data_IF_422917036830
#
_entry.id   IF_422917036830
#
_cell.length_a   1.000
_cell.length_b   1.000
_cell.length_c   1.000
_cell.angle_alpha   90.00
_cell.angle_beta   90.00
_cell.angle_gamma   90.00
#
_symmetry.space_group_name_H-M   'P 1'
#
loop_
_entity.id
_entity.type
_entity.pdbx_description
1 polymer ?
#
# COMPACT_ATOMS: atom_id res chain seq x y z
N UNK A 1 -33.49 0.62 -24.43
CA UNK A 1 -33.41 -0.65 -23.67
C UNK A 1 -32.21 -1.61 -24.75
N UNK A 2 -31.47 -1.02 -24.07
CA UNK A 2 -29.88 -0.68 -24.81
C UNK A 2 -29.86 0.69 -25.46
N UNK A 3 -28.61 1.24 -25.34
CA UNK A 3 -27.06 0.88 -25.11
C UNK A 3 -26.59 2.49 -24.84
N UNK A 4 -26.95 2.79 -23.43
CA UNK A 4 -26.55 4.18 -22.82
C UNK A 4 -25.27 3.77 -22.08
N UNK A 5 -24.70 2.24 -22.18
CA UNK A 5 -23.46 1.64 -21.68
C UNK A 5 -22.39 1.83 -22.61
N UNK A 6 -22.72 1.85 -23.57
CA UNK A 6 -21.71 1.94 -24.47
C UNK A 6 -20.66 3.00 -24.58
N UNK A 7 -21.23 4.10 -23.86
CA UNK A 7 -20.10 6.08 -23.76
C UNK A 7 -19.94 6.11 -22.66
N UNK A 8 -20.19 5.31 -21.80
CA UNK A 8 -19.95 4.91 -20.24
C UNK A 8 -18.44 4.08 -20.50
N UNK A 9 -19.15 2.94 -20.97
CA UNK A 9 -17.47 2.34 -21.25
C UNK A 9 -15.99 2.68 -21.97
N UNK A 10 -16.50 3.34 -23.13
CA UNK A 10 -15.74 3.64 -23.71
C UNK A 10 -14.49 4.97 -22.96
N UNK A 11 -15.36 5.58 -22.05
CA UNK A 11 -14.75 6.40 -21.60
C UNK A 11 -13.88 5.68 -20.29
N UNK A 12 -14.42 4.95 -19.34
CA UNK A 12 -13.98 3.97 -18.66
C UNK A 12 -12.55 3.61 -19.45
N UNK A 13 -13.07 2.17 -20.57
CA UNK A 13 -12.31 2.24 -21.29
C UNK A 13 -10.58 2.95 -21.58
N UNK A 14 -11.30 3.80 -21.47
CA UNK A 14 -9.81 5.07 -22.24
C UNK A 14 -9.19 5.25 -20.52
N UNK A 15 -9.53 5.53 -19.48
CA UNK A 15 -8.86 5.83 -18.63
C UNK A 15 -8.02 4.89 -18.04
N UNK A 16 -8.98 3.52 -17.72
CA UNK A 16 -8.73 2.12 -17.24
C UNK A 16 -7.40 1.99 -18.16
N UNK A 17 -7.42 1.88 -19.92
CA UNK A 17 -6.72 1.42 -20.34
C UNK A 17 -5.28 2.02 -20.20
N UNK A 18 -5.41 3.66 -20.08
CA UNK A 18 -4.15 4.58 -19.98
C UNK A 18 -3.66 4.26 -18.77
N UNK A 19 -4.28 4.01 -17.40
CA UNK A 19 -3.52 4.01 -15.73
C UNK A 19 -3.24 2.16 -15.78
N UNK A 20 -3.84 1.75 -16.65
CA UNK A 20 -2.82 0.15 -16.66
C UNK A 20 -1.69 0.31 -17.80
N UNK A 21 -1.56 0.50 -18.54
CA UNK A 21 -0.52 1.16 -19.52
C UNK A 21 0.59 1.74 -18.64
N UNK A 22 0.45 2.79 -17.84
CA UNK A 22 1.47 3.69 -17.62
C UNK A 22 1.95 2.89 -16.46
N UNK A 23 1.16 2.00 -15.25
CA UNK A 23 1.46 1.13 -14.84
C UNK A 23 2.38 0.19 -14.74
N UNK A 24 2.23 -0.35 -16.15
CA UNK A 24 2.91 -1.84 -17.03
C UNK A 24 4.14 -0.66 -17.42
N UNK A 25 4.01 0.22 -18.14
CA UNK A 25 5.06 0.82 -18.54
C UNK A 25 6.44 1.11 -17.33
N UNK A 26 5.58 1.65 -16.23
CA UNK A 26 6.41 1.84 -14.76
C UNK A 26 7.19 0.96 -14.36
N UNK A 27 6.53 -0.48 -14.32
CA UNK A 27 7.08 -1.82 -14.06
C UNK A 27 8.15 -2.33 -15.31
N UNK A 28 7.81 -2.09 -16.34
CA UNK A 28 8.77 -2.13 -17.40
C UNK A 28 9.74 -1.27 -17.13
N UNK A 29 9.74 0.02 -17.07
CA UNK A 29 11.04 1.09 -16.79
C UNK A 29 11.62 0.48 -15.92
N UNK A 30 11.09 0.14 -14.46
CA UNK A 30 12.25 -0.33 -13.97
C UNK A 30 12.92 -1.63 -14.13
N UNK A 31 11.97 -2.87 -14.57
CA UNK A 31 12.67 -3.92 -15.13
C UNK A 31 13.68 -3.95 -16.17
N UNK A 32 14.02 -2.67 -17.31
CA UNK A 32 14.64 -2.73 -17.95
C UNK A 32 15.70 -2.02 -17.82
N UNK A 33 16.08 -1.01 -16.70
CA UNK A 33 16.82 -0.56 -15.54
C UNK A 33 18.03 -1.85 -15.33
N UNK A 34 17.43 -2.97 -15.32
CA UNK A 34 18.29 -4.42 -14.74
C UNK A 34 18.81 -5.19 -15.27
N UNK A 35 18.47 -4.74 -16.94
CA UNK A 35 19.39 -5.83 -17.96
C UNK A 35 20.74 -5.21 -18.69
N UNK A 36 21.14 -3.74 -17.97
CA UNK A 36 23.12 -3.86 -18.32
C UNK A 36 23.46 -4.94 -17.23
N UNK A 37 24.10 -5.44 -17.61
CA UNK A 37 25.42 -6.85 -17.48
C UNK A 37 26.10 -6.40 -16.35
N UNK A 38 26.11 -5.07 -16.10
CA UNK A 38 26.62 -4.87 -14.70
C UNK A 38 26.16 -5.15 -13.29
N UNK A 39 24.63 -5.45 -13.57
CA UNK A 39 23.80 -6.01 -12.19
C UNK A 39 24.02 -7.17 -11.99
N UNK A 40 25.11 -7.89 -12.18
CA UNK A 40 25.26 -9.17 -11.80
C UNK A 40 25.31 -9.51 -9.89
N UNK A 41 26.27 -8.29 -10.06
CA UNK A 41 26.65 -7.80 -8.55
C UNK A 41 24.99 -7.15 -7.58
N UNK A 42 23.81 -6.15 -8.42
CA UNK A 42 22.99 -6.55 -7.70
C UNK A 42 21.72 -7.23 -7.83
N UNK A 43 22.01 -8.10 -8.69
CA UNK A 43 21.13 -9.35 -8.53
C UNK A 43 21.51 -10.34 -7.71
N UNK A 44 22.74 -10.38 -7.25
CA UNK A 44 23.77 -11.57 -6.10
C UNK A 44 23.35 -10.43 -4.69
N UNK A 45 23.22 -9.43 -4.61
CA UNK A 45 23.30 -8.12 -3.63
C UNK A 45 21.64 -8.36 -3.02
N UNK A 46 21.08 -8.16 -4.09
CA UNK A 46 19.34 -8.35 -4.08
C UNK A 46 19.06 -9.87 -3.53
N UNK A 47 19.43 -10.59 -4.22
CA UNK A 47 19.39 -12.49 -3.77
C UNK A 47 19.99 -12.41 -2.23
N UNK A 48 20.77 -12.11 -1.70
CA UNK A 48 21.70 -12.17 -0.26
C UNK A 48 20.85 -11.52 0.59
N UNK A 49 20.18 -9.74 -0.19
CA UNK A 49 19.84 -9.14 0.80
C UNK A 49 17.64 -9.47 1.11
N UNK A 50 17.37 -10.45 0.08
CA UNK A 50 16.55 -11.10 0.24
C UNK A 50 16.44 -12.44 1.45
N UNK A 51 17.56 -13.14 1.17
CA UNK A 51 17.74 -14.37 1.67
C UNK A 51 18.39 -13.57 3.31
N UNK A 52 19.05 -12.61 3.68
CA UNK A 52 19.32 -11.54 5.13
C UNK A 52 17.85 -11.25 5.31
N UNK A 53 16.83 -10.89 4.64
CA UNK A 53 15.88 -10.18 5.03
C UNK A 53 15.04 -11.32 5.55
N UNK A 54 14.49 -12.64 4.92
CA UNK A 54 14.07 -13.65 5.15
C UNK A 54 14.53 -14.66 6.77
N UNK A 55 15.42 -14.50 7.02
CA UNK A 55 16.78 -14.75 7.53
C UNK A 55 16.24 -13.92 9.52
N UNK A 56 16.68 -12.53 9.14
CA UNK A 56 16.33 -11.48 9.89
C UNK A 56 15.17 -11.55 10.40
N UNK A 57 13.60 -12.17 9.58
CA UNK A 57 12.35 -11.87 10.13
C UNK A 57 12.37 -13.29 10.91
N UNK A 58 12.36 -14.16 10.34
CA UNK A 58 12.18 -15.87 11.03
C UNK A 58 12.99 -15.34 12.45
N UNK A 59 14.27 -15.12 12.73
CA UNK A 59 14.58 -14.64 13.86
C UNK A 59 14.08 -13.76 14.65
N UNK A 60 13.37 -12.43 14.05
CA UNK A 60 12.96 -11.26 14.83
C UNK A 60 11.77 -12.57 15.04
N UNK A 61 10.90 -12.84 14.66
CA UNK A 61 9.53 -13.29 14.85
C UNK A 61 10.08 -14.43 16.14
N UNK A 62 11.06 -15.18 15.55
CA UNK A 62 11.22 -16.19 17.08
C UNK A 62 11.56 -15.46 18.60
N UNK A 63 12.15 -14.19 18.56
CA UNK A 63 12.75 -13.80 19.45
C UNK A 63 11.34 -12.93 20.27
N UNK A 64 10.56 -12.65 19.64
CA UNK A 64 9.26 -11.80 19.72
C UNK A 64 8.20 -12.95 20.44
N UNK A 65 8.28 -14.23 19.36
CA UNK A 65 7.74 -15.56 20.68
C UNK A 65 8.10 -15.49 21.99
N UNK A 66 9.26 -15.39 22.65
CA UNK A 66 9.82 -16.02 23.30
C UNK A 66 9.48 -14.56 24.55
N UNK A 67 8.75 -13.59 24.50
CA UNK A 67 8.20 -12.76 25.07
C UNK A 67 6.80 -12.88 25.06
N UNK A 68 6.18 -13.27 26.06
CA UNK A 68 4.96 -14.11 25.84
C UNK A 68 3.84 -13.06 26.04
N UNK A 69 4.67 -11.54 26.71
CA UNK A 69 3.89 -10.46 26.50
C UNK A 69 3.39 -9.40 25.29
N UNK A 70 4.42 -8.93 23.86
CA UNK A 70 4.16 -8.61 23.11
C UNK A 70 2.90 -8.90 22.35
N UNK A 71 2.10 -10.10 22.31
CA UNK A 71 0.63 -10.48 21.48
C UNK A 71 -0.09 -9.67 22.28
N UNK A 72 0.07 -10.22 23.06
CA UNK A 72 -1.16 -9.87 24.17
C UNK A 72 -1.32 -7.50 24.53
N UNK A 73 0.24 -7.04 24.33
CA UNK A 73 0.24 -6.03 24.51
C UNK A 73 -0.69 -5.20 23.10
N UNK A 74 0.08 -6.07 22.00
CA UNK A 74 -0.35 -5.64 20.06
C UNK A 74 -2.02 -6.02 20.94
N UNK A 75 -3.12 -6.34 20.77
CA UNK A 75 -4.17 -6.57 21.10
C UNK A 75 -4.39 -5.70 21.56
N UNK A 76 -4.36 -5.14 22.66
CA UNK A 76 -4.75 -4.36 23.72
C UNK A 76 -4.62 -3.13 23.09
N UNK A 77 -3.62 -2.63 22.60
CA UNK A 77 -3.32 -1.03 21.88
C UNK A 77 -4.35 -1.02 20.91
N UNK A 78 -4.48 -2.15 19.60
CA UNK A 78 -5.23 -2.43 18.71
C UNK A 78 -6.66 -1.59 19.01
N UNK A 79 -6.98 -3.30 19.99
CA UNK A 79 -8.62 -2.73 20.28
C UNK A 79 -8.28 -1.14 21.14
N UNK A 80 -7.61 -0.41 21.97
CA UNK A 80 -7.78 0.76 22.38
C UNK A 80 -7.64 2.00 21.48
N UNK A 81 -6.40 1.94 20.58
CA UNK A 81 -6.79 2.75 19.30
C UNK A 81 -7.56 2.65 18.46
N UNK A 82 -8.10 1.51 17.98
CA UNK A 82 -9.39 1.18 17.54
C UNK A 82 -10.90 1.90 18.01
N UNK A 83 -11.02 1.76 19.14
CA UNK A 83 -11.97 2.29 20.37
C UNK A 83 -12.09 3.70 20.05
N UNK A 84 -10.82 4.42 20.46
CA UNK A 84 -10.34 5.42 20.53
C UNK A 84 -10.79 6.01 19.31
N UNK A 85 -9.90 5.82 18.49
CA UNK A 85 -10.43 6.55 16.82
C UNK A 85 -12.03 6.19 16.31
N UNK A 86 -12.49 5.22 16.54
CA UNK A 86 -14.12 4.97 16.49
C UNK A 86 -15.14 5.95 16.82
N UNK A 87 -14.15 5.79 18.48
CA UNK A 87 -15.25 7.13 19.18
C UNK A 87 -14.75 8.53 19.29
N UNK A 88 -13.98 8.97 18.75
CA UNK A 88 -13.60 10.34 18.09
C UNK A 88 -13.74 10.85 17.17
N UNK A 89 -13.62 10.09 15.60
CA UNK A 89 -13.77 10.27 14.49
C UNK A 89 -15.25 9.60 13.86
N UNK A 90 -15.79 8.69 14.64
CA UNK A 90 -17.09 8.12 13.85
C UNK A 90 -18.55 8.66 14.68
N UNK A 91 -18.37 8.77 15.88
CA UNK A 91 -19.31 9.56 16.59
C UNK A 91 -19.73 10.68 16.75
N UNK A 92 -18.41 11.71 17.02
CA UNK A 92 -18.92 13.34 16.70
C UNK A 92 -18.97 13.74 15.38
N UNK A 93 -19.53 14.61 15.32
CA UNK A 93 -20.03 15.20 13.97
C UNK A 93 -19.17 15.90 13.42
N UNK A 94 -18.15 16.73 14.16
CA UNK A 94 -17.40 18.00 13.80
C UNK A 94 -16.11 17.07 13.23
N UNK A 95 -15.72 15.92 13.66
CA UNK A 95 -14.91 15.33 13.45
C UNK A 95 -15.05 14.38 12.16
N UNK A 96 -15.94 14.36 11.43
CA UNK A 96 -16.29 13.66 10.55
C UNK A 96 -15.89 14.82 9.48
N UNK A 97 -15.97 15.92 9.15
CA UNK A 97 -15.97 16.67 8.26
C UNK A 97 -14.34 16.93 7.95
N UNK A 98 -13.59 16.75 9.48
CA UNK A 98 -12.17 16.90 9.40
C UNK A 98 -11.68 15.76 8.52
N UNK A 99 -12.03 14.84 9.03
CA UNK A 99 -11.70 13.32 8.27
C UNK A 99 -11.63 13.28 6.89
N UNK A 100 -12.94 13.93 6.38
CA UNK A 100 -12.78 13.55 5.06
C UNK A 100 -12.60 14.57 4.43
N UNK A 101 -12.07 15.85 4.63
CA UNK A 101 -11.22 16.93 4.23
C UNK A 101 -9.62 16.14 4.01
N UNK A 102 -9.51 15.75 5.21
CA UNK A 102 -7.50 15.11 5.23
C UNK A 102 -7.62 14.01 4.12
N UNK A 103 -8.89 12.84 3.83
CA UNK A 103 -9.16 12.24 2.88
C UNK A 103 -8.81 12.57 2.04
N UNK A 104 -9.55 13.69 1.17
CA UNK A 104 -9.58 14.30 -0.02
C UNK A 104 -8.13 14.86 -0.04
N UNK A 105 -7.90 15.66 0.74
CA UNK A 105 -6.80 16.40 0.34
C UNK A 105 -5.21 14.94 0.38
N UNK A 106 -5.44 14.60 0.77
CA UNK A 106 -3.97 12.91 0.46
C UNK A 106 -4.17 12.39 -1.00
N UNK A 107 -5.31 11.95 -1.11
CA UNK A 107 -5.95 11.88 -2.56
C UNK A 107 -5.15 12.80 -3.35
N UNK A 108 -5.82 13.95 -3.25
CA UNK A 108 -5.68 15.13 -4.43
C UNK A 108 -3.83 15.41 -4.42
N UNK A 109 -3.41 15.62 -3.80
CA UNK A 109 -2.50 15.41 -3.33
C UNK A 109 -1.40 14.15 -4.05
N UNK A 110 -1.80 13.13 -3.59
CA UNK A 110 -1.17 11.83 -4.59
C UNK A 110 -1.62 11.76 -6.14
N UNK A 111 -2.62 12.09 -6.38
CA UNK A 111 -3.72 12.79 -7.69
C UNK A 111 -2.51 13.39 -8.40
N UNK A 112 -2.11 14.59 -7.92
CA UNK A 112 -1.76 15.79 -8.02
C UNK A 112 -1.89 16.57 -9.12
N UNK A 113 -3.38 17.70 -8.32
CA UNK A 113 -4.23 18.30 -8.92
C UNK A 113 -4.14 19.48 -7.94
#
# INVERSE_FOLDING_TARGET
>A
MLDFTCLNYASFCYTVHVNIVCISYASLIDLKQWDKSEDRLALFGLGFAAIVALWASTNLISAIDKLPLIPSAFELIGILYSSWFVYRYLLFKPDREELFQIISKSVSDILGQ
#
